data_IF_936752248873
#
_entry.id   IF_936752248873
#
_cell.length_a   1.000
_cell.length_b   1.000
_cell.length_c   1.000
_cell.angle_alpha   90.00
_cell.angle_beta   90.00
_cell.angle_gamma   90.00
#
_symmetry.space_group_name_H-M   'P 1'
#
loop_
_entity.id
_entity.type
_entity.pdbx_description
1 polymer ?
#
# COMPACT_ATOMS: atom_id res chain seq x y z
N UNK A 1 2.67 -6.76 3.38
CA UNK A 1 3.48 -6.93 4.21
C UNK A 1 3.57 -6.25 5.27
N UNK A 2 4.19 -6.87 6.59
CA UNK A 2 4.43 -5.98 7.52
C UNK A 2 5.89 -5.97 8.09
N UNK A 3 6.30 -4.79 7.95
CA UNK A 3 8.24 -4.91 8.72
C UNK A 3 8.06 -4.04 9.74
N UNK A 4 9.33 -4.80 10.28
CA UNK A 4 10.16 -4.25 11.53
C UNK A 4 10.73 -2.32 10.85
N UNK A 5 10.18 -1.80 11.69
CA UNK A 5 10.98 -0.04 10.87
C UNK A 5 12.15 -0.03 12.31
N UNK A 6 12.93 0.94 11.33
CA UNK A 6 13.62 1.36 12.49
C UNK A 6 14.10 2.93 12.66
N UNK A 7 13.92 3.74 13.33
CA UNK A 7 13.99 5.00 13.05
C UNK A 7 15.06 5.74 14.02
N UNK A 8 16.23 6.63 13.43
CA UNK A 8 17.06 6.91 14.62
C UNK A 8 16.05 7.75 15.61
N UNK A 9 16.51 8.17 17.14
CA UNK A 9 15.67 9.05 18.03
C UNK A 9 15.51 10.02 17.49
N UNK A 10 14.46 10.84 17.41
CA UNK A 10 14.10 12.13 16.84
C UNK A 10 14.35 12.59 15.63
N UNK A 11 15.12 13.79 15.43
CA UNK A 11 15.73 14.31 14.22
C UNK A 11 17.11 13.44 13.55
N UNK A 12 17.77 12.83 14.44
CA UNK A 12 19.18 12.38 13.99
C UNK A 12 19.18 11.77 12.75
N UNK A 13 19.95 11.79 11.70
CA UNK A 13 20.78 10.94 10.46
C UNK A 13 21.14 9.20 11.18
N UNK A 14 21.07 8.47 9.84
CA UNK A 14 21.73 7.22 10.86
C UNK A 14 23.04 7.37 10.81
N UNK A 15 23.97 8.40 10.53
CA UNK A 15 25.33 8.42 10.81
C UNK A 15 25.41 8.79 12.41
N UNK A 16 24.74 9.43 12.50
CA UNK A 16 24.32 10.34 13.97
C UNK A 16 23.99 9.02 14.89
N UNK A 17 23.27 8.02 14.58
CA UNK A 17 22.46 7.29 15.50
C UNK A 17 23.18 6.20 16.53
N UNK A 18 22.91 6.35 17.79
CA UNK A 18 23.66 4.78 18.36
C UNK A 18 22.70 3.90 19.00
N UNK A 19 21.40 4.71 18.56
CA UNK A 19 20.24 3.58 18.68
C UNK A 19 19.07 3.68 17.81
N UNK A 20 17.98 3.00 17.53
CA UNK A 20 16.66 3.11 16.83
C UNK A 20 15.44 2.16 17.50
N UNK A 21 15.06 3.65 17.65
CA UNK A 21 13.70 3.46 17.81
C UNK A 21 12.97 2.61 16.82
N UNK A 22 12.18 1.31 17.51
CA UNK A 22 11.65 0.32 17.06
C UNK A 22 9.86 -0.08 17.23
N UNK A 23 9.55 0.42 15.83
CA UNK A 23 8.21 0.39 15.20
C UNK A 23 7.50 -0.66 14.19
N UNK A 24 6.50 -1.36 13.82
CA UNK A 24 6.20 -2.04 12.51
C UNK A 24 5.26 -1.51 11.86
N UNK A 25 5.41 -1.56 10.69
CA UNK A 25 4.72 -1.00 9.88
C UNK A 25 4.18 -1.60 8.56
N UNK A 26 3.33 -1.21 7.35
CA UNK A 26 3.18 -1.55 6.44
C UNK A 26 2.43 -1.07 5.77
N UNK A 27 1.58 -0.60 4.79
CA UNK A 27 0.88 -0.25 3.89
C UNK A 27 -0.86 -0.61 4.48
N UNK A 28 -0.55 -2.36 4.12
CA UNK A 28 -2.19 -2.93 4.25
C UNK A 28 -2.16 -2.87 5.72
N UNK A 29 -0.91 -2.72 6.34
CA UNK A 29 -1.14 -3.10 8.07
C UNK A 29 -1.27 -1.96 8.41
N UNK A 30 -0.96 -0.45 8.12
CA UNK A 30 -1.48 0.75 8.45
C UNK A 30 -2.92 1.35 8.36
N UNK A 31 -3.42 0.30 6.98
CA UNK A 31 -4.66 0.47 6.57
C UNK A 31 -5.79 -0.89 7.65
N UNK A 32 -5.45 -1.46 7.66
CA UNK A 32 -5.73 -2.66 8.67
C UNK A 32 -5.92 -2.00 10.48
N UNK A 33 -5.02 -1.73 10.74
CA UNK A 33 -4.98 -0.64 11.81
C UNK A 33 -5.98 0.53 12.19
N UNK A 34 -5.96 1.06 10.66
CA UNK A 34 -6.92 2.73 10.72
C UNK A 34 -8.12 2.22 10.35
N UNK A 35 -8.50 1.51 9.71
CA UNK A 35 -10.00 0.79 9.60
C UNK A 35 -10.62 0.20 10.75
N UNK A 36 -9.44 -0.55 11.77
CA UNK A 36 -9.87 -1.53 13.23
C UNK A 36 -10.45 -0.33 14.50
N UNK A 37 -9.69 1.20 14.35
CA UNK A 37 -9.72 1.45 15.08
C UNK A 37 -11.13 2.96 14.51
N UNK A 38 -11.28 2.49 13.71
CA UNK A 38 -12.91 3.69 13.11
C UNK A 38 -13.84 2.54 13.34
N UNK A 39 -14.03 0.99 14.10
CA UNK A 39 -14.98 0.13 14.38
C UNK A 39 -15.03 -0.92 13.69
N UNK A 40 -14.19 -0.87 12.31
CA UNK A 40 -14.49 -1.95 11.52
C UNK A 40 -13.31 -3.53 11.85
N UNK A 41 -14.84 -4.41 11.38
CA UNK A 41 -13.90 -5.69 11.78
C UNK A 41 -13.07 -6.09 10.87
N UNK A 42 -11.78 -6.21 10.98
CA UNK A 42 -10.24 -6.45 10.05
C UNK A 42 -10.01 -7.76 10.25
N UNK A 43 -9.19 -8.42 9.32
CA UNK A 43 -8.54 -9.76 9.19
C UNK A 43 -6.90 -9.17 8.49
N UNK A 44 -5.99 -9.67 9.21
CA UNK A 44 -4.79 -9.55 8.46
C UNK A 44 -4.39 -10.76 7.96
N UNK A 45 -4.00 -10.15 6.32
CA UNK A 45 -3.20 -11.83 6.15
C UNK A 45 -2.00 -11.62 5.43
N UNK A 46 -0.96 -12.41 5.57
CA UNK A 46 0.60 -12.05 5.43
C UNK A 46 1.29 -13.72 5.86
N UNK A 47 2.36 -13.35 5.69
CA UNK A 47 3.84 -14.97 6.45
C UNK A 47 4.60 -13.72 7.36
N UNK A 48 4.40 -14.17 8.53
CA UNK A 48 5.63 -13.55 9.22
C UNK A 48 6.80 -15.15 10.06
N UNK A 49 7.86 -14.75 10.56
CA UNK A 49 8.91 -15.88 10.51
C UNK A 49 8.36 -16.39 12.07
N UNK A 50 8.34 -17.49 12.05
CA UNK A 50 8.16 -18.34 13.94
C UNK A 50 9.36 -18.01 14.86
N UNK A 51 9.28 -16.63 14.98
CA UNK A 51 9.54 -16.37 16.06
C UNK A 51 9.30 -14.84 16.78
N UNK A 52 9.76 -14.69 18.06
CA UNK A 52 9.87 -13.56 18.35
C UNK A 52 9.43 -12.50 17.77
N UNK A 53 10.39 -11.94 17.30
CA UNK A 53 10.06 -10.63 16.26
C UNK A 53 8.52 -10.81 15.24
N UNK A 54 8.59 -11.73 14.49
CA UNK A 54 7.57 -12.01 14.02
C UNK A 54 6.23 -12.32 14.61
N UNK A 55 5.97 -12.29 16.47
CA UNK A 55 5.20 -12.31 16.96
C UNK A 55 5.30 -10.72 17.70
N UNK A 56 6.42 -10.14 17.70
CA UNK A 56 5.65 -8.77 17.76
C UNK A 56 5.24 -8.33 16.66
N UNK A 57 5.42 -8.50 15.57
CA UNK A 57 4.70 -7.81 14.53
C UNK A 57 3.05 -8.15 14.94
N UNK A 58 2.79 -9.14 14.60
CA UNK A 58 1.54 -9.85 15.17
C UNK A 58 0.57 -8.92 16.44
N UNK A 59 1.78 -8.83 17.46
CA UNK A 59 0.78 -8.22 18.52
C UNK A 59 0.71 -6.87 18.24
N UNK A 60 1.48 -6.08 17.69
CA UNK A 60 1.35 -5.01 16.97
C UNK A 60 -0.03 -4.64 16.53
N UNK A 61 -0.51 -5.23 15.37
CA UNK A 61 -2.13 -5.62 15.00
C UNK A 61 -2.92 -5.72 16.16
N UNK A 62 -3.00 -7.12 16.65
CA UNK A 62 -3.98 -7.55 17.66
C UNK A 62 -4.16 -6.30 18.84
N UNK A 63 -3.05 -5.43 19.34
CA UNK A 63 -3.29 -4.18 20.01
C UNK A 63 -4.39 -3.43 19.08
N UNK A 64 -4.47 -3.04 18.31
CA UNK A 64 -5.18 -1.97 17.26
C UNK A 64 -6.62 -2.52 17.05
N UNK A 65 -6.98 -4.22 17.66
CA UNK A 65 -8.18 -4.79 17.18
C UNK A 65 -7.88 -5.50 16.17
N UNK A 66 -7.36 -5.52 15.15
CA UNK A 66 -7.12 -6.31 14.11
C UNK A 66 -6.97 -7.91 14.01
N UNK A 67 -7.59 -9.05 13.52
CA UNK A 67 -7.56 -9.94 13.65
C UNK A 67 -6.23 -10.82 12.64
N UNK A 68 -5.72 -11.74 13.45
CA UNK A 68 -4.70 -12.18 13.19
C UNK A 68 -4.44 -13.41 12.62
N UNK A 69 -5.58 -13.76 12.68
CA UNK A 69 -5.91 -15.38 12.50
C UNK A 69 -5.42 -15.88 11.09
N UNK A 70 -5.38 -15.22 9.86
CA UNK A 70 -5.22 -15.23 8.80
C UNK A 70 -3.65 -15.48 8.32
N UNK A 71 -2.57 -15.26 9.72
CA UNK A 71 -1.46 -15.36 9.74
C UNK A 71 -0.58 -16.20 9.52
N UNK A 72 0.35 -16.56 8.38
CA UNK A 72 0.83 -18.16 7.81
C UNK A 72 1.95 -17.87 8.86
N UNK A 73 2.74 -18.78 9.33
CA UNK A 73 3.94 -18.47 10.32
C UNK A 73 4.93 -19.25 9.55
N UNK A 74 6.58 -19.11 9.53
CA UNK A 74 7.64 -19.64 8.86
C UNK A 74 8.12 -18.26 8.64
N UNK A 75 9.42 -19.55 7.69
CA UNK A 75 10.20 -18.44 6.60
C UNK A 75 11.89 -17.66 7.30
N UNK A 76 12.34 -17.56 6.81
CA UNK A 76 13.73 -17.03 7.66
C UNK A 76 13.83 -15.83 8.79
N UNK A 77 12.78 -14.63 7.90
CA UNK A 77 12.91 -13.46 8.80
C UNK A 77 11.96 -12.34 8.50
N UNK A 78 11.81 -11.24 9.67
CA UNK A 78 10.87 -10.37 9.15
C UNK A 78 11.32 -9.37 8.03
N UNK A 79 11.05 -8.94 7.12
CA UNK A 79 11.16 -8.12 6.68
C UNK A 79 11.38 -6.39 7.15
N UNK A 80 12.87 -5.59 7.06
CA UNK A 80 13.36 -4.10 7.82
C UNK A 80 13.14 -3.26 6.62
N UNK A 81 13.30 -2.06 7.33
CA UNK A 81 13.56 -1.02 6.69
C UNK A 81 13.97 0.11 8.01
N UNK A 82 14.59 0.83 7.20
CA UNK A 82 15.33 1.64 8.09
C UNK A 82 14.49 3.57 7.47
N UNK A 83 14.12 4.30 8.72
CA UNK A 83 13.70 5.10 8.63
C UNK A 83 14.24 6.86 9.25
N UNK A 84 15.20 7.26 7.80
CA UNK A 84 15.45 8.82 8.93
C UNK A 84 14.59 9.79 8.56
N UNK A 85 13.99 10.34 9.70
CA UNK A 85 12.87 11.15 9.43
C UNK A 85 13.22 12.79 9.20
N UNK A 86 12.22 12.89 8.23
CA UNK A 86 11.97 14.46 7.53
C UNK A 86 12.22 15.72 8.31
N UNK A 87 12.67 16.38 7.76
CA UNK A 87 12.46 17.79 9.60
C UNK A 87 12.95 18.94 8.31
N UNK A 88 11.93 19.97 8.72
CA UNK A 88 11.78 21.39 7.62
C UNK A 88 12.15 20.98 6.12
N UNK A 89 13.42 21.50 5.45
CA UNK A 89 13.81 21.25 4.47
C UNK A 89 14.23 19.71 3.62
N UNK A 90 14.77 19.11 5.03
CA UNK A 90 15.31 17.79 4.51
C UNK A 90 14.72 17.05 4.44
N UNK A 91 14.27 16.36 3.29
CA UNK A 91 13.27 15.31 2.90
C UNK A 91 13.39 13.75 4.27
N UNK A 92 12.87 12.98 3.96
CA UNK A 92 12.53 11.53 4.44
C UNK A 92 13.55 10.97 3.72
N UNK A 93 14.36 9.52 4.60
CA UNK A 93 15.24 8.77 3.63
C UNK A 93 14.99 7.41 4.57
N UNK A 94 14.74 6.52 3.22
CA UNK A 94 14.14 5.02 3.56
C UNK A 94 15.25 4.38 3.04
N UNK A 95 15.80 3.40 3.61
CA UNK A 95 16.47 1.94 3.07
C UNK A 95 15.54 0.77 4.00
N UNK A 96 15.48 -0.22 2.30
CA UNK A 96 14.90 -1.90 2.46
C UNK A 96 15.81 -2.26 3.00
N UNK A 97 15.71 -3.19 3.98
CA UNK A 97 16.15 -4.84 3.90
C UNK A 97 14.71 -5.76 3.89
N UNK A 98 14.27 -5.78 2.83
CA UNK A 98 13.41 -6.85 2.20
C UNK A 98 13.84 -8.15 1.67
N UNK A 99 14.64 -8.06 1.19
CA UNK A 99 15.01 -9.64 0.11
C UNK A 99 15.08 -10.56 1.47
N UNK A 100 14.55 -11.66 0.93
CA UNK A 100 13.92 -12.85 1.97
C UNK A 100 13.72 -12.92 3.17
N UNK A 101 13.11 -11.85 3.15
CA UNK A 101 11.80 -11.97 4.30
C UNK A 101 10.17 -12.91 4.10
N UNK A 102 10.33 -13.44 5.24
CA UNK A 102 9.22 -14.67 5.27
C UNK A 102 8.07 -14.23 4.44
N UNK A 103 7.64 -12.89 3.92
CA UNK A 103 6.61 -12.89 2.62
C UNK A 103 6.54 -12.56 1.55
N UNK A 104 8.39 -12.26 1.15
CA UNK A 104 9.21 -12.63 -0.07
C UNK A 104 9.41 -14.01 -0.52
N UNK A 105 9.29 -14.69 0.70
CA UNK A 105 9.84 -16.32 0.29
C UNK A 105 8.66 -16.82 0.38
N UNK A 106 7.32 -16.23 0.90
CA UNK A 106 5.75 -16.91 0.43
C UNK A 106 5.32 -17.91 -0.36
N UNK A 107 4.62 -18.44 -0.57
CA UNK A 107 4.41 -19.67 -1.32
C UNK A 107 3.33 -19.76 -1.61
N UNK A 108 2.24 -19.67 -2.72
CA UNK A 108 0.52 -19.59 -2.57
C UNK A 108 -0.03 -21.42 -1.75
N UNK A 109 0.52 -22.00 -1.47
CA UNK A 109 0.31 -23.17 -0.40
C UNK A 109 -0.07 -22.77 1.18
N UNK A 110 0.76 -21.21 1.41
CA UNK A 110 1.05 -20.65 3.13
C UNK A 110 -0.52 -20.04 3.16
N UNK A 111 -2.02 -20.46 2.05
CA UNK A 111 -2.53 -19.41 2.48
C UNK A 111 -3.97 -20.11 1.40
N UNK A 112 -4.41 -20.46 2.13
CA UNK A 112 -6.17 -21.15 1.69
C UNK A 112 -7.33 -19.59 1.88
N UNK A 113 -7.10 -19.50 0.55
CA UNK A 113 -7.83 -18.06 0.13
C UNK A 113 -9.68 -18.50 0.48
N UNK A 114 -10.32 -19.58 -0.05
CA UNK A 114 -11.75 -19.88 0.44
C UNK A 114 -11.83 -19.76 1.75
N UNK A 115 -11.01 -20.79 3.04
CA UNK A 115 -11.19 -20.12 4.20
C UNK A 115 -11.14 -19.07 4.71
N UNK A 116 -9.95 -18.30 4.37
CA UNK A 116 -9.80 -17.12 4.85
C UNK A 116 -10.82 -15.87 4.26
N UNK A 117 -11.17 -16.02 3.47
CA UNK A 117 -12.68 -14.51 3.22
C UNK A 117 -14.14 -15.47 2.80
N UNK A 118 -14.44 -16.50 3.85
CA UNK A 118 -15.27 -17.05 4.20
C UNK A 118 -16.24 -16.01 4.67
N UNK A 119 -15.97 -15.37 5.49
CA UNK A 119 -16.83 -14.11 6.43
C UNK A 119 -16.47 -12.85 5.45
N UNK A 120 -15.68 -12.55 4.89
CA UNK A 120 -15.26 -11.27 4.46
C UNK A 120 -16.19 -10.73 3.42
N UNK A 121 -16.62 -9.41 3.28
CA UNK A 121 -17.09 -8.75 2.10
C UNK A 121 -16.25 -7.82 1.56
N UNK A 122 -14.83 -7.39 1.89
CA UNK A 122 -14.02 -7.01 1.47
C UNK A 122 -12.93 -7.09 1.38
N UNK A 123 -12.15 -6.83 0.50
CA UNK A 123 -10.73 -7.69 0.26
C UNK A 123 -10.03 -6.16 -0.47
N UNK A 124 -9.20 -5.89 0.48
CA UNK A 124 -8.08 -4.73 0.49
C UNK A 124 -6.43 -5.18 -0.10
N UNK A 125 -5.65 -4.82 -0.61
CA UNK A 125 -4.47 -4.89 -1.02
C UNK A 125 -3.84 -3.93 -1.92
N UNK A 126 -2.59 -4.18 -2.50
CA UNK A 126 -1.57 -2.63 -3.02
C UNK A 126 -0.51 -3.21 -3.98
N UNK A 127 -0.20 -2.75 -4.74
CA UNK A 127 0.64 -3.42 -5.85
C UNK A 127 2.04 -2.98 -5.30
N UNK A 128 2.44 -3.30 -3.97
CA UNK A 128 3.73 -3.15 -3.51
C UNK A 128 3.87 -4.95 -3.21
N UNK A 129 2.97 -5.77 -2.85
CA UNK A 129 2.86 -7.24 -2.52
C UNK A 129 2.83 -8.10 -4.01
N UNK A 130 2.40 -7.82 -5.21
CA UNK A 130 2.62 -8.54 -6.42
C UNK A 130 3.96 -8.19 -7.02
N UNK A 131 4.81 -6.96 -6.27
CA UNK A 131 6.37 -7.01 -7.27
C UNK A 131 6.99 -7.11 -6.14
N UNK A 132 7.05 -7.79 -5.07
CA UNK A 132 7.92 -8.07 -4.29
C UNK A 132 8.97 -9.51 -5.11
N UNK A 133 7.94 -10.43 -5.39
CA UNK A 133 8.43 -12.03 -6.00
C UNK A 133 7.20 -12.50 -6.84
N UNK A 134 7.60 -13.28 -7.71
CA UNK A 134 6.79 -14.30 -8.37
C UNK A 134 5.84 -14.70 -7.68
N UNK A 135 6.45 -15.42 -6.76
CA UNK A 135 5.17 -16.08 -5.91
C UNK A 135 4.25 -15.35 -5.02
N UNK A 136 5.20 -13.45 -5.04
CA UNK A 136 3.75 -12.92 -4.35
C UNK A 136 2.67 -12.20 -5.10
N UNK A 137 3.17 -12.82 -6.75
CA UNK A 137 2.40 -11.90 -7.56
C UNK A 137 1.01 -13.07 -7.44
N UNK A 138 1.65 -14.18 -7.64
CA UNK A 138 0.34 -15.52 -7.75
C UNK A 138 -0.20 -15.41 -6.95
N UNK A 139 0.07 -15.50 -5.63
CA UNK A 139 -0.81 -15.07 -3.92
C UNK A 139 -1.73 -14.28 -4.43
N UNK A 140 -1.58 -13.12 -4.86
CA UNK A 140 -1.83 -11.96 -4.80
C UNK A 140 -3.13 -12.49 -5.78
N UNK A 141 -2.76 -12.86 -7.14
CA UNK A 141 -3.74 -13.08 -8.19
C UNK A 141 -4.62 -14.09 -7.35
N UNK A 142 -4.23 -15.14 -7.13
CA UNK A 142 -5.39 -16.07 -5.80
C UNK A 142 -6.72 -15.62 -5.29
N UNK A 143 -5.71 -14.97 -4.29
CA UNK A 143 -6.79 -14.13 -3.81
C UNK A 143 -7.62 -13.26 -4.11
N UNK A 144 -7.12 -12.28 -5.44
CA UNK A 144 -8.14 -11.70 -6.19
C UNK A 144 -9.28 -12.35 -6.79
N UNK A 145 -9.24 -13.62 -7.10
CA UNK A 145 -9.95 -14.15 -8.35
C UNK A 145 -10.66 -15.19 -6.98
N UNK A 146 -10.17 -15.97 -6.14
CA UNK A 146 -11.26 -16.09 -5.05
C UNK A 146 -12.10 -15.20 -4.46
N UNK A 147 -11.91 -13.68 -4.39
CA UNK A 147 -12.92 -12.82 -3.93
C UNK A 147 -13.87 -12.36 -4.99
N UNK A 148 -13.12 -12.33 -6.50
CA UNK A 148 -14.32 -12.13 -7.36
C UNK A 148 -15.12 -13.50 -7.62
N UNK A 149 -14.91 -15.01 -7.24
CA UNK A 149 -15.64 -15.91 -7.56
C UNK A 149 -16.87 -15.73 -6.26
N UNK A 150 -16.22 -15.25 -5.05
CA UNK A 150 -16.99 -15.12 -3.69
C UNK A 150 -17.93 -13.89 -3.41
N UNK A 151 -17.83 -13.48 -4.99
CA UNK A 151 -18.65 -12.13 -4.81
C UNK A 151 -18.34 -10.91 -3.82
N UNK A 152 -16.72 -10.83 -3.37
CA UNK A 152 -16.79 -10.05 -2.38
C UNK A 152 -15.79 -8.66 -2.97
N UNK A 153 -15.62 -7.57 -2.56
CA UNK A 153 -15.87 -6.36 -2.98
C UNK A 153 -14.63 -6.28 -3.53
N UNK A 154 -13.58 -6.02 -4.31
CA UNK A 154 -11.93 -5.48 -4.36
C UNK A 154 -11.54 -4.25 -4.16
N UNK A 155 -10.41 -4.25 -3.47
CA UNK A 155 -10.11 -2.80 -3.80
C UNK A 155 -8.25 -2.61 -3.56
N UNK A 156 -7.91 -2.08 -4.62
CA UNK A 156 -6.59 -2.29 -4.91
C UNK A 156 -5.86 -0.69 -4.63
N UNK A 157 -4.51 -0.70 -4.37
CA UNK A 157 -4.03 0.73 -4.46
C UNK A 157 -2.51 0.00 -5.53
N UNK A 158 -2.20 1.13 -5.96
CA UNK A 158 -1.13 1.05 -7.24
C UNK A 158 -0.36 1.26 -6.57
N UNK A 159 0.26 2.35 -5.37
CA UNK A 159 1.06 2.51 -4.43
C UNK A 159 2.38 2.30 -4.98
N UNK A 160 2.95 2.92 -6.44
CA UNK A 160 4.26 3.13 -6.70
C UNK A 160 5.24 3.37 -6.08
N UNK A 161 6.05 2.52 -5.75
CA UNK A 161 7.64 3.01 -4.95
C UNK A 161 8.60 2.65 -5.78
N UNK A 162 9.20 3.53 -6.18
CA UNK A 162 10.05 3.52 -7.42
C UNK A 162 11.82 2.67 -7.23
N UNK A 163 12.06 2.00 -6.28
CA UNK A 163 13.00 1.06 -5.42
C UNK A 163 12.45 -0.11 -5.88
N UNK A 164 10.82 -0.55 -6.00
CA UNK A 164 10.42 -2.14 -6.28
C UNK A 164 10.74 -2.28 -7.65
N UNK A 165 10.63 -0.51 -8.44
CA UNK A 165 10.49 -0.84 -10.08
C UNK A 165 11.47 -0.26 -10.36
N UNK A 166 12.77 -1.11 -10.42
CA UNK A 166 14.15 -1.05 -10.76
C UNK A 166 14.30 -1.84 -12.12
N UNK A 167 13.93 -3.02 -12.09
CA UNK A 167 14.12 -4.05 -13.00
C UNK A 167 12.62 -4.64 -13.26
N UNK A 168 12.94 -5.20 -14.55
CA UNK A 168 11.59 -6.29 -15.31
C UNK A 168 10.04 -5.41 -15.40
N UNK A 169 10.47 -4.12 -15.57
CA UNK A 169 9.50 -3.08 -15.66
C UNK A 169 8.31 -3.52 -16.43
N UNK A 170 8.23 -4.25 -17.88
CA UNK A 170 7.29 -4.85 -18.53
C UNK A 170 6.52 -5.88 -18.26
N UNK A 171 7.43 -6.93 -17.69
CA UNK A 171 6.65 -8.11 -16.70
C UNK A 171 6.01 -7.49 -15.47
N UNK A 172 6.28 -6.41 -14.52
CA UNK A 172 5.51 -6.50 -13.34
C UNK A 172 4.40 -5.58 -14.10
N UNK A 173 4.34 -4.49 -14.96
CA UNK A 173 3.11 -4.25 -15.07
C UNK A 173 1.60 -4.86 -16.12
N UNK A 174 2.55 -6.48 -16.84
CA UNK A 174 1.71 -7.09 -17.27
C UNK A 174 1.29 -7.72 -16.34
N UNK A 175 1.54 -8.24 -15.32
CA UNK A 175 0.65 -8.78 -13.60
C UNK A 175 -0.02 -7.83 -13.69
N UNK A 176 0.56 -6.56 -12.87
CA UNK A 176 -0.25 -5.36 -12.38
C UNK A 176 -1.84 -5.93 -13.24
N UNK A 177 -1.31 -5.35 -14.57
CA UNK A 177 -2.75 -5.16 -15.70
C UNK A 177 -3.55 -6.46 -15.52
N UNK A 178 -3.09 -7.62 -15.61
CA UNK A 178 -3.68 -9.09 -15.08
C UNK A 178 -4.53 -8.79 -13.95
N UNK A 179 -4.05 -8.38 -12.63
CA UNK A 179 -4.78 -8.00 -11.78
C UNK A 179 -5.60 -7.12 -11.69
N UNK A 180 -5.96 -5.98 -12.47
CA UNK A 180 -6.43 -5.52 -12.39
C UNK A 180 -7.97 -5.40 -13.20
N UNK A 181 -8.09 -6.86 -13.59
CA UNK A 181 -9.51 -7.45 -14.14
C UNK A 181 -10.14 -7.85 -13.04
N UNK A 182 -9.97 -7.81 -11.98
CA UNK A 182 -10.51 -8.38 -10.46
C UNK A 182 -11.15 -7.32 -9.61
N UNK A 183 -10.10 -6.29 -9.96
CA UNK A 183 -10.20 -5.25 -8.83
C UNK A 183 -11.55 -4.35 -8.93
N UNK A 184 -12.28 -3.77 -8.30
CA UNK A 184 -13.88 -3.07 -8.44
C UNK A 184 -13.28 -1.85 -8.06
N UNK A 185 -12.48 -1.24 -7.03
CA UNK A 185 -12.12 0.12 -6.40
C UNK A 185 -10.60 0.00 -6.80
N UNK A 186 -10.10 1.20 -7.35
CA UNK A 186 -8.70 1.46 -7.92
C UNK A 186 -8.44 2.62 -7.39
N UNK A 187 -7.06 2.47 -5.86
CA UNK A 187 -6.71 3.32 -5.89
C UNK A 187 -5.65 4.10 -6.40
N UNK A 188 -4.95 5.11 -6.67
CA UNK A 188 -4.02 5.58 -7.83
C UNK A 188 -4.25 7.03 -8.82
N UNK A 189 -3.29 7.75 -8.83
CA UNK A 189 -3.56 9.25 -10.06
C UNK A 189 -2.86 8.08 -11.00
N UNK A 190 -3.12 9.46 -11.91
CA UNK A 190 -2.42 9.05 -13.52
C UNK A 190 -1.57 8.81 -13.28
N UNK A 191 -0.01 9.54 -12.68
CA UNK A 191 1.19 8.76 -12.70
C UNK A 191 1.20 7.83 -12.26
N UNK A 192 0.45 7.10 -11.09
CA UNK A 192 0.56 6.14 -10.74
C UNK A 192 0.00 4.87 -12.00
N UNK A 193 -0.91 5.14 -12.37
CA UNK A 193 -1.59 4.38 -13.75
C UNK A 193 -0.11 4.04 -14.75
N UNK A 194 0.59 5.25 -15.38
CA UNK A 194 1.48 5.22 -16.19
C UNK A 194 2.09 4.43 -15.83
N UNK A 195 2.98 4.28 -14.49
CA UNK A 195 4.34 3.93 -14.04
C UNK A 195 4.34 2.43 -13.90
N UNK A 196 2.52 2.16 -13.14
CA UNK A 196 2.53 0.88 -12.77
C UNK A 196 1.94 0.16 -13.63
N UNK A 197 0.89 0.48 -14.39
CA UNK A 197 0.03 -0.14 -15.48
C UNK A 197 0.59 -0.03 -16.69
N UNK A 198 2.02 0.63 -17.48
CA UNK A 198 1.67 1.37 -17.81
C UNK A 198 0.64 1.67 -19.34
N UNK A 199 0.24 3.01 -18.04
CA UNK A 199 -1.02 3.26 -19.09
C UNK A 199 -0.29 4.39 -19.97
N UNK A 200 -0.75 4.48 -21.31
CA UNK A 200 -0.08 5.83 -21.74
C UNK A 200 -1.24 6.36 -22.56
N UNK A 201 -1.41 7.96 -22.92
CA UNK A 201 -2.40 8.80 -23.09
C UNK A 201 -1.54 9.65 -24.38
N UNK A 202 -1.99 9.78 -25.72
CA UNK A 202 -1.36 10.66 -26.63
C UNK A 202 -1.22 12.04 -26.34
N UNK A 203 -0.31 12.39 -26.42
CA UNK A 203 0.50 13.93 -25.85
C UNK A 203 0.31 13.96 -24.34
N UNK A 204 0.49 13.36 -23.13
CA UNK A 204 0.80 13.67 -22.40
C UNK A 204 1.77 12.39 -22.04
N UNK A 205 2.60 13.58 -21.10
CA UNK A 205 3.55 12.60 -20.73
C UNK A 205 3.60 12.90 -19.14
N UNK A 206 3.09 11.58 -18.31
CA UNK A 206 2.74 11.59 -16.64
C UNK A 206 4.08 11.18 -16.06
N UNK A 207 5.27 11.18 -16.86
CA UNK A 207 6.80 10.73 -16.02
C UNK A 207 7.12 11.76 -15.97
N UNK A 208 7.97 12.71 -16.73
CA UNK A 208 8.43 13.69 -16.90
C UNK A 208 8.08 14.97 -16.45
N UNK A 209 6.69 15.24 -16.62
CA UNK A 209 6.11 16.42 -16.14
C UNK A 209 5.76 16.58 -14.12
N UNK A 210 5.49 18.11 -14.15
CA UNK A 210 5.43 18.58 -13.22
C UNK A 210 3.69 18.46 -13.36
N UNK A 211 3.35 16.67 -12.93
CA UNK A 211 1.61 16.83 -12.66
C UNK A 211 1.17 16.80 -11.50
N UNK A 212 1.75 17.28 -9.96
CA UNK A 212 1.48 17.95 -9.00
C UNK A 212 -0.02 17.66 -8.53
N UNK A 213 -1.33 18.15 -9.55
CA UNK A 213 -2.26 19.09 -9.51
C UNK A 213 -3.44 19.45 -10.36
N UNK A 214 -2.97 18.30 -11.77
CA UNK A 214 -4.17 18.59 -12.76
C UNK A 214 -4.52 17.34 -13.52
N UNK A 215 -5.05 16.03 -12.27
CA UNK A 215 -5.68 14.81 -13.16
C UNK A 215 -7.19 15.61 -13.46
N UNK A 216 -7.12 16.45 -14.60
CA UNK A 216 -8.38 16.29 -15.46
C UNK A 216 -9.50 14.83 -15.05
N UNK A 217 -10.55 15.71 -15.22
CA UNK A 217 -12.10 14.73 -14.43
C UNK A 217 -12.00 13.70 -16.06
N UNK A 218 -11.98 13.66 -16.75
CA UNK A 218 -12.09 13.05 -18.35
C UNK A 218 -10.82 11.85 -18.61
N UNK A 219 -9.84 11.89 -17.78
CA UNK A 219 -8.35 11.24 -17.72
C UNK A 219 -8.40 9.90 -16.78
N UNK A 220 -9.38 10.76 -15.35
CA UNK A 220 -9.58 9.65 -14.31
C UNK A 220 -10.99 8.81 -14.73
N UNK A 221 -11.99 9.27 -15.54
CA UNK A 221 -12.47 8.48 -16.20
C UNK A 221 -12.29 7.58 -17.42
N UNK A 222 -10.76 8.41 -18.10
CA UNK A 222 -11.01 6.72 -19.35
C UNK A 222 -9.80 5.97 -18.54
N UNK A 223 -9.28 6.43 -17.64
CA UNK A 223 -8.39 5.30 -16.91
C UNK A 223 -9.22 4.23 -16.19
N UNK A 224 -10.61 4.51 -15.46
CA UNK A 224 -11.68 4.26 -14.69
C UNK A 224 -12.24 3.04 -15.74
N UNK A 225 -12.83 3.45 -17.19
CA UNK A 225 -13.26 3.10 -17.77
C UNK A 225 -12.20 1.78 -18.64
N UNK A 226 -11.04 2.16 -18.87
CA UNK A 226 -10.24 1.22 -19.50
C UNK A 226 -9.94 -0.16 -18.51
N UNK A 227 -10.57 0.23 -17.59
CA UNK A 227 -9.69 -0.60 -16.50
C UNK A 227 -11.08 -1.50 -15.72
N UNK A 228 -12.08 -1.04 -16.30
CA UNK A 228 -13.39 -1.38 -15.51
C UNK A 228 -13.90 -1.18 -14.05
N UNK A 229 -13.30 -0.16 -13.40
CA UNK A 229 -13.29 0.19 -12.07
C UNK A 229 -14.46 0.80 -12.07
N UNK A 230 -15.21 0.42 -10.94
CA UNK A 230 -16.57 0.78 -10.04
C UNK A 230 -16.33 2.42 -9.70
N UNK A 231 -15.02 2.67 -9.05
CA UNK A 231 -14.49 4.14 -8.72
C UNK A 231 -12.60 4.10 -8.73
N UNK A 232 -12.39 5.10 -9.47
CA UNK A 232 -10.92 5.43 -9.13
C UNK A 232 -11.03 6.45 -8.10
N UNK A 233 -9.90 5.91 -7.06
CA UNK A 233 -9.99 7.28 -6.50
C UNK A 233 -8.76 7.43 -5.91
N UNK A 234 -8.35 9.46 -6.18
CA UNK A 234 -7.04 9.67 -6.41
C UNK A 234 -6.94 10.35 -5.05
N UNK A 235 -5.43 10.11 -4.19
CA UNK A 235 -5.19 11.21 -2.96
C UNK A 235 -4.37 12.66 -3.64
N UNK A 236 -4.79 13.53 -3.35
CA UNK A 236 -4.19 14.80 -3.57
C UNK A 236 -3.29 15.20 -2.70
N UNK A 237 -2.05 15.11 -2.91
CA UNK A 237 -1.03 15.74 -1.47
C UNK A 237 -0.38 16.93 -1.71
N UNK A 238 -0.54 17.94 -1.20
CA UNK A 238 0.14 19.81 -1.38
C UNK A 238 1.45 19.38 -0.37
N UNK A 239 2.94 19.15 -0.46
CA UNK A 239 3.84 19.14 0.33
C UNK A 239 3.88 20.44 0.82
N UNK A 240 4.08 20.89 1.82
CA UNK A 240 4.28 22.80 2.46
C UNK A 240 6.03 22.39 2.55
N UNK A 241 6.33 21.21 3.47
CA UNK A 241 7.53 21.01 4.17
C UNK A 241 7.28 19.44 4.54
N UNK A 242 8.42 18.75 5.14
CA UNK A 242 8.36 17.69 5.43
C UNK A 242 7.17 17.27 6.82
N UNK A 243 6.81 18.16 7.08
CA UNK A 243 6.09 18.04 8.07
C UNK A 243 4.55 18.56 8.09
N UNK A 244 4.24 19.68 7.22
CA UNK A 244 2.91 20.43 6.93
C UNK A 244 2.06 20.07 5.22
N UNK A 245 1.25 19.60 5.44
CA UNK A 245 0.85 18.75 3.97
C UNK A 245 -0.98 18.97 4.08
N UNK A 246 -0.65 19.51 2.89
CA UNK A 246 -2.36 19.48 2.35
C UNK A 246 -3.09 18.30 1.98
N UNK A 247 -3.94 17.80 2.55
CA UNK A 247 -4.54 16.58 2.25
C UNK A 247 -5.79 16.58 1.28
N UNK A 248 -6.50 16.13 0.15
CA UNK A 248 -7.78 15.35 -0.11
C UNK A 248 -7.76 14.37 -0.72
N UNK A 249 -8.98 14.13 -1.44
CA UNK A 249 -8.91 13.30 -2.36
C UNK A 249 -10.24 13.29 -3.23
N UNK A 250 -10.07 12.78 -4.29
CA UNK A 250 -11.33 12.84 -5.65
C UNK A 250 -11.27 11.35 -6.15
N UNK A 251 -12.83 11.40 -6.05
CA UNK A 251 -13.03 9.73 -7.08
C UNK A 251 -14.07 9.84 -8.41
N UNK A 252 -13.41 9.55 -9.03
CA UNK A 252 -14.40 9.26 -10.81
C UNK A 252 -15.12 7.92 -10.29
N UNK A 253 -16.33 8.06 -10.66
CA UNK A 253 -17.52 6.93 -10.66
C UNK A 253 -18.68 7.28 -11.79
N UNK A 254 -19.56 6.70 -11.45
CA UNK A 254 -20.55 7.10 -13.02
C UNK A 254 -21.27 8.30 -12.68
N UNK A 255 -20.91 8.56 -11.00
CA UNK A 255 -21.58 10.05 -11.02
C UNK A 255 -21.03 10.98 -11.76
N UNK A 256 -19.60 11.03 -12.05
CA UNK A 256 -18.84 11.77 -12.69
C UNK A 256 -17.41 12.48 -11.61
N UNK A 257 -16.96 13.41 -11.28
CA UNK A 257 -15.92 13.14 -10.19
C UNK A 257 -16.96 13.77 -9.19
N UNK A 258 -16.09 13.59 -8.04
CA UNK A 258 -16.46 14.03 -6.57
C UNK A 258 -15.12 14.18 -6.08
N UNK A 259 -14.98 15.65 -5.56
CA UNK A 259 -13.74 16.07 -4.98
C UNK A 259 -13.92 16.23 -2.95
N UNK A 260 -13.08 15.30 -2.43
CA UNK A 260 -13.39 15.58 -1.07
C UNK A 260 -13.03 17.09 -0.23
N UNK A 261 -12.89 17.09 0.93
CA UNK A 261 -12.57 18.32 1.52
C UNK A 261 -11.06 18.44 1.49
N UNK A 262 -10.52 19.37 1.52
CA UNK A 262 -8.91 19.60 1.85
C UNK A 262 -8.50 19.43 3.44
N UNK A 263 -7.50 19.01 3.78
CA UNK A 263 -6.90 19.13 5.42
C UNK A 263 -5.90 19.83 5.22
N UNK A 264 -5.74 20.52 6.01
CA UNK A 264 -4.18 20.74 6.74
C UNK A 264 -3.97 19.92 7.38
N UNK A 265 -2.51 19.12 7.58
CA UNK A 265 -1.96 18.25 8.43
C UNK A 265 -1.02 18.73 8.54
N UNK A 266 -0.52 18.49 10.20
CA UNK A 266 0.86 18.59 10.69
C UNK A 266 0.97 17.00 10.98
N UNK A 267 2.19 16.59 10.41
CA UNK A 267 2.73 15.23 10.26
C UNK A 267 3.73 14.84 11.82
N UNK A 268 3.28 14.80 13.03
CA UNK A 268 4.29 14.21 13.73
C UNK A 268 4.81 13.05 13.61
N UNK A 269 4.02 12.41 13.46
CA UNK A 269 4.36 10.54 12.80
C UNK A 269 3.88 10.28 11.94
N UNK A 270 4.39 9.60 10.31
CA UNK A 270 3.36 8.76 9.38
C UNK A 270 3.01 7.65 10.21
N UNK A 271 3.22 7.47 11.43
CA UNK A 271 2.34 6.10 11.43
C UNK A 271 1.04 5.99 12.60
N UNK A 272 0.96 7.48 12.83
CA UNK A 272 0.26 7.77 13.74
C UNK A 272 -0.46 9.07 13.51
N UNK A 273 -0.21 9.72 12.56
CA UNK A 273 -0.44 11.02 11.96
C UNK A 273 -0.75 10.88 10.62
N UNK A 274 -0.66 9.48 9.92
CA UNK A 274 -1.12 9.40 8.48
C UNK A 274 -2.77 9.68 8.69
N UNK A 275 -3.09 10.70 7.48
CA UNK A 275 -4.02 11.14 7.40
C UNK A 275 -5.31 10.26 7.12
N UNK A 276 -5.98 9.51 7.82
CA UNK A 276 -6.58 8.67 7.76
C UNK A 276 -7.95 9.98 8.10
N UNK A 277 -8.79 10.49 7.55
CA UNK A 277 -9.97 11.40 7.73
C UNK A 277 -10.96 10.58 8.85
N UNK A 278 -10.88 11.07 10.39
CA UNK A 278 -11.82 11.20 11.08
C UNK A 278 -13.24 11.98 10.58
#
# INVERSE_FOLDING_TARGET
EIMLRLSPPGNQRFIQASSFDVTYGGTEANIAAGLSNFGHEVSYVTKLPDNAVGECAAAVLRKSGVDCSGISYGGPRLGIYFLENGVSVRPSSVVYDRAGSSMAEAVPSDFDWKSLLSDVSWLHTSGITPVISRNAAQITLEALKTAKEMGITVSFDLNYRAKLWTENIPEKQGIMRELMNYVDICFGNARDAALVLGYEEAGMDFISGDYEDCVDEEHMQRVRRRYGFTYLISSLRESISASDNGYGAEAAGDFGLYRGKRYMVHIVCLLYTSPSPR
#
